data_IF_389489352491
#
_entry.id   IF_389489352491
#
_cell.length_a   1.000
_cell.length_b   1.000
_cell.length_c   1.000
_cell.angle_alpha   90.00
_cell.angle_beta   90.00
_cell.angle_gamma   90.00
#
_symmetry.space_group_name_H-M   'P 1'
#
loop_
_entity.id
_entity.type
_entity.pdbx_description
1 polymer ?
#
# COMPACT_ATOMS: atom_id res chain seq x y z
N UNK A 1 12.53 -5.67 -11.10
CA UNK A 1 12.73 -4.15 -12.23
C UNK A 1 13.61 -3.53 -11.51
N UNK A 2 14.72 -3.33 -12.70
CA UNK A 2 15.87 -2.34 -12.28
C UNK A 2 15.90 -1.11 -12.55
N UNK A 3 16.70 -0.04 -11.36
CA UNK A 3 16.28 0.87 -11.74
C UNK A 3 16.62 1.92 -12.77
N UNK A 4 16.38 2.82 -13.01
CA UNK A 4 17.07 3.89 -14.15
C UNK A 4 17.87 4.85 -13.64
N UNK A 5 19.03 5.14 -14.14
CA UNK A 5 20.30 6.22 -13.09
C UNK A 5 19.80 7.75 -13.31
N UNK A 6 18.94 8.76 -14.17
CA UNK A 6 19.07 9.42 -13.81
C UNK A 6 17.70 10.58 -13.51
N UNK A 7 17.14 10.22 -12.61
CA UNK A 7 15.73 10.90 -12.15
C UNK A 7 15.50 10.86 -10.84
N UNK A 8 15.89 11.87 -10.31
CA UNK A 8 15.78 12.08 -8.77
C UNK A 8 14.58 11.98 -8.69
N UNK A 9 13.87 10.99 -7.54
CA UNK A 9 12.63 11.18 -6.57
C UNK A 9 13.35 11.01 -5.19
N UNK A 10 12.12 11.07 -4.48
CA UNK A 10 12.88 10.92 -2.60
C UNK A 10 13.45 9.33 -2.63
N UNK A 11 13.16 8.39 -2.94
CA UNK A 11 13.93 7.31 -3.50
C UNK A 11 15.24 6.98 -3.47
N UNK A 12 15.49 7.42 -4.91
CA UNK A 12 16.59 7.40 -5.34
C UNK A 12 17.25 8.44 -4.86
N UNK A 13 16.72 9.85 -4.19
CA UNK A 13 18.05 10.49 -3.04
C UNK A 13 18.34 9.95 -1.89
N UNK A 14 17.37 9.03 -1.67
CA UNK A 14 17.80 8.08 -0.28
C UNK A 14 18.93 7.21 -0.48
N UNK A 15 18.69 6.55 -1.75
CA UNK A 15 19.60 5.36 -2.27
C UNK A 15 21.29 5.99 -2.70
N UNK A 16 21.30 7.12 -3.12
CA UNK A 16 22.18 7.80 -3.45
C UNK A 16 22.82 7.78 -1.91
N UNK A 17 22.74 8.54 -1.01
CA UNK A 17 22.89 9.05 0.22
C UNK A 17 23.37 7.74 0.94
N UNK A 18 22.42 6.59 0.93
CA UNK A 18 22.48 5.37 1.52
C UNK A 18 24.15 4.64 0.62
N UNK A 19 24.37 4.82 -0.38
CA UNK A 19 25.80 4.15 -1.04
C UNK A 19 26.65 5.28 -0.74
N UNK A 20 26.08 6.19 -0.43
CA UNK A 20 27.46 6.91 -0.05
C UNK A 20 27.78 6.96 1.23
N UNK A 21 26.81 6.46 2.12
CA UNK A 21 27.01 6.09 3.56
C UNK A 21 27.56 4.60 3.59
N UNK A 22 27.41 3.83 2.92
CA UNK A 22 27.61 2.30 2.90
C UNK A 22 28.26 2.21 1.90
N UNK A 23 29.72 2.28 1.16
CA UNK A 23 30.02 2.50 -0.11
C UNK A 23 31.03 1.30 -0.67
N UNK A 24 30.64 0.21 0.61
CA UNK A 24 31.49 -1.20 0.70
C UNK A 24 29.99 -2.20 0.07
N UNK A 25 28.71 -1.72 0.13
CA UNK A 25 27.56 -2.52 0.21
C UNK A 25 27.04 -2.78 -1.16
N UNK A 26 26.74 -3.43 -1.84
CA UNK A 26 25.91 -3.59 -2.46
C UNK A 26 24.27 -3.45 -2.31
N UNK A 27 24.15 -2.30 -2.53
CA UNK A 27 22.61 -1.93 -2.33
C UNK A 27 21.68 -1.53 -3.27
N UNK A 28 20.71 -2.51 -3.42
CA UNK A 28 19.22 -2.43 -4.46
C UNK A 28 18.20 -1.48 -4.22
N UNK A 29 17.63 -0.86 -4.99
CA UNK A 29 16.49 -0.32 -4.93
C UNK A 29 15.28 -0.98 -5.20
N UNK A 30 14.28 -1.48 -4.60
CA UNK A 30 12.92 -2.09 -5.47
C UNK A 30 11.77 -1.08 -4.76
N UNK A 31 11.11 -0.80 -6.10
CA UNK A 31 9.49 -0.12 -5.72
C UNK A 31 8.69 -0.77 -5.88
N UNK A 32 7.98 -1.16 -4.54
CA UNK A 32 7.14 -1.53 -4.52
C UNK A 32 5.89 -0.88 -4.37
N UNK A 33 5.84 0.21 -4.71
CA UNK A 33 4.66 1.10 -4.61
C UNK A 33 3.14 1.05 -5.52
N UNK A 34 2.22 1.00 -5.17
CA UNK A 34 1.22 0.65 -6.17
C UNK A 34 -0.05 2.12 -6.05
N UNK A 35 -0.20 2.87 -6.99
CA UNK A 35 -0.89 4.11 -6.80
C UNK A 35 -2.09 3.98 -6.44
N UNK A 36 -2.80 4.85 -5.83
CA UNK A 36 -3.62 5.02 -5.23
C UNK A 36 -4.67 3.60 -4.41
N UNK A 37 -3.76 3.21 -3.78
CA UNK A 37 -3.57 2.00 -2.75
C UNK A 37 -2.85 2.49 -1.35
N UNK A 38 -4.18 1.73 -0.06
CA UNK A 38 -3.57 1.70 1.28
C UNK A 38 -3.36 0.99 1.83
N UNK A 39 -3.22 0.77 2.59
CA UNK A 39 -3.28 -0.94 3.99
C UNK A 39 -4.08 -1.49 3.71
N UNK A 40 -5.31 -1.48 3.33
CA UNK A 40 -6.40 -2.17 2.46
C UNK A 40 -5.96 -2.96 1.89
N UNK A 41 -5.24 -2.72 0.73
CA UNK A 41 -4.79 -3.31 -0.39
C UNK A 41 -3.40 -4.30 0.08
N UNK A 42 -3.02 -3.44 0.92
CA UNK A 42 -1.19 -4.06 1.10
C UNK A 42 -1.01 -4.82 1.91
N UNK A 43 -2.30 -5.33 2.98
CA UNK A 43 -2.09 -6.07 3.89
C UNK A 43 -2.42 -7.51 3.43
N UNK A 44 -2.87 -7.83 1.99
CA UNK A 44 -3.01 -8.74 1.46
C UNK A 44 -2.29 -9.19 0.57
N UNK A 45 -1.89 -8.00 -0.56
CA UNK A 45 -0.81 -7.86 -1.45
C UNK A 45 0.22 -7.76 -1.03
N UNK A 46 1.13 -7.36 -0.24
CA UNK A 46 2.75 -6.79 0.04
C UNK A 46 2.99 -7.91 -0.51
N UNK A 47 3.08 -9.15 -0.50
CA UNK A 47 4.01 -10.02 -1.26
C UNK A 47 3.86 -10.06 -2.75
N UNK A 48 2.86 -9.70 -3.36
CA UNK A 48 3.17 -9.25 -4.67
C UNK A 48 4.30 -7.77 -4.98
N UNK A 49 4.45 -7.13 -4.02
CA UNK A 49 5.05 -6.23 -3.88
C UNK A 49 6.63 -6.28 -3.79
N UNK A 50 6.89 -6.65 -2.65
CA UNK A 50 7.75 -7.17 -2.02
C UNK A 50 8.32 -8.21 -2.10
N UNK A 51 10.01 -8.15 -2.02
CA UNK A 51 10.63 -9.58 -2.19
C UNK A 51 10.54 -10.13 -1.01
N UNK A 52 10.79 -11.46 -0.60
CA UNK A 52 10.96 -12.11 0.58
C UNK A 52 12.58 -12.05 0.96
N UNK A 53 13.33 -11.40 -0.09
CA UNK A 53 14.77 -11.35 0.32
C UNK A 53 15.43 -10.04 0.69
N UNK A 54 14.26 -9.04 1.42
CA UNK A 54 14.63 -7.36 1.34
C UNK A 54 14.95 -7.53 3.00
N UNK A 55 15.72 -6.74 3.06
CA UNK A 55 16.73 -6.06 4.71
C UNK A 55 16.43 -4.95 4.86
N UNK A 56 15.44 -4.22 4.31
CA UNK A 56 14.86 -2.87 5.06
C UNK A 56 13.57 -2.63 4.15
N UNK A 57 12.32 -2.21 4.62
CA UNK A 57 11.30 -1.73 4.31
C UNK A 57 11.09 -0.63 4.32
N UNK A 58 10.92 0.43 3.47
CA UNK A 58 9.84 1.66 3.92
C UNK A 58 8.54 1.59 3.34
N UNK A 59 7.53 2.12 4.28
CA UNK A 59 6.16 2.01 4.32
C UNK A 59 5.69 3.22 4.23
N UNK A 60 4.84 3.54 3.39
CA UNK A 60 4.31 4.71 3.23
C UNK A 60 3.09 4.53 2.55
N UNK A 61 1.74 5.41 2.97
CA UNK A 61 0.62 5.26 2.68
C UNK A 61 -0.34 6.40 3.62
N UNK A 62 0.16 7.45 4.24
CA UNK A 62 -0.43 8.41 4.34
C UNK A 62 -1.40 9.27 3.84
N UNK A 63 -1.45 9.16 2.59
CA UNK A 63 -2.16 9.84 1.71
C UNK A 63 -3.03 8.82 1.43
N UNK A 64 -3.29 7.96 1.33
CA UNK A 64 -4.09 7.13 0.68
C UNK A 64 -5.16 6.30 1.67
N UNK A 65 -4.38 5.70 3.00
CA UNK A 65 -5.10 5.79 4.07
C UNK A 65 -6.09 6.92 4.77
N UNK A 66 -6.96 6.36 4.84
CA UNK A 66 -7.94 7.43 5.74
C UNK A 66 -7.74 7.17 7.15
N UNK A 67 -8.11 8.11 8.32
CA UNK A 67 -8.34 7.88 9.16
C UNK A 67 -9.62 7.00 9.76
N UNK A 68 -9.71 5.77 9.68
CA UNK A 68 -10.64 5.28 9.69
C UNK A 68 -10.05 3.53 10.58
N UNK A 69 -10.58 3.12 11.34
CA UNK A 69 -10.29 1.83 12.07
C UNK A 69 -9.77 0.62 11.29
N UNK A 70 -10.45 0.37 10.09
CA UNK A 70 -10.46 -0.58 9.22
C UNK A 70 -9.19 -0.21 8.40
N UNK A 71 -8.65 0.74 8.71
CA UNK A 71 -7.12 1.26 7.99
C UNK A 71 -6.11 0.72 9.25
N UNK A 72 -6.40 0.98 10.08
CA UNK A 72 -5.55 1.27 11.41
C UNK A 72 -5.25 -0.73 11.44
N UNK A 73 -6.08 -1.54 11.49
CA UNK A 73 -6.14 -2.98 11.64
C UNK A 73 -5.54 -3.44 10.43
N UNK A 74 -5.93 -3.05 8.96
CA UNK A 74 -5.37 -3.28 8.08
C UNK A 74 -3.80 -3.26 7.90
N UNK A 75 -3.41 -2.03 8.31
CA UNK A 75 -1.50 -1.48 7.96
C UNK A 75 -1.17 -2.10 9.22
N UNK A 76 -1.88 -2.76 10.41
CA UNK A 76 -1.75 -3.50 11.66
C UNK A 76 -1.16 -5.38 10.99
N UNK A 77 -2.35 -6.14 10.16
CA UNK A 77 -1.76 -6.55 9.49
C UNK A 77 -0.59 -7.11 8.45
N UNK A 78 -0.52 -5.37 7.61
CA UNK A 78 0.67 -5.31 6.25
C UNK A 78 2.14 -5.57 7.69
N UNK A 79 1.57 -4.96 8.54
CA UNK A 79 3.18 -4.43 9.55
C UNK A 79 3.62 -5.62 9.74
N UNK A 80 2.58 -6.85 10.47
CA UNK A 80 2.92 -8.14 11.11
C UNK A 80 3.35 -8.78 10.23
N UNK A 81 2.51 -8.87 8.79
CA UNK A 81 3.44 -9.64 7.57
C UNK A 81 4.40 -9.10 7.00
N UNK A 82 5.43 -8.07 7.14
CA UNK A 82 6.28 -8.15 6.65
C UNK A 82 7.45 -7.83 7.80
N UNK A 83 7.17 -7.71 9.04
CA UNK A 83 8.25 -8.77 9.70
C UNK A 83 8.03 -9.84 10.03
N UNK A 84 7.38 -10.67 9.73
CA UNK A 84 7.19 -12.12 9.69
C UNK A 84 7.86 -12.63 8.19
N UNK A 85 8.19 -11.53 7.46
CA UNK A 85 9.46 -11.96 6.22
C UNK A 85 10.40 -13.36 6.85
N UNK A 86 11.06 -13.61 5.98
CA UNK A 86 12.13 -15.02 6.10
C UNK A 86 13.24 -13.95 6.37
N UNK A 87 13.81 -12.75 6.08
CA UNK A 87 15.33 -11.99 6.48
C UNK A 87 14.14 -11.01 7.89
N UNK A 88 13.56 -11.11 8.43
CA UNK A 88 13.13 -10.48 9.16
C UNK A 88 13.53 -8.67 9.35
N UNK A 89 13.03 -8.06 7.76
CA UNK A 89 13.78 -6.62 7.20
C UNK A 89 13.66 -5.66 8.74
N UNK A 90 14.56 -4.91 8.65
CA UNK A 90 14.10 -3.56 9.02
C UNK A 90 13.22 -2.34 9.11
N UNK A 91 12.26 -2.08 9.24
CA UNK A 91 10.78 -1.13 8.81
C UNK A 91 11.11 0.11 9.12
N UNK A 92 10.63 1.22 8.46
CA UNK A 92 10.75 2.23 8.62
C UNK A 92 9.11 2.83 8.01
N UNK A 93 8.55 3.33 8.96
CA UNK A 93 7.36 4.00 8.39
C UNK A 93 7.21 5.66 8.18
N UNK A 94 7.23 6.00 7.07
CA UNK A 94 6.82 7.23 6.44
C UNK A 94 5.36 7.68 6.30
N UNK A 95 5.05 8.33 7.03
CA UNK A 95 4.19 9.39 7.38
C UNK A 95 2.86 8.26 7.54
N UNK A 96 3.03 6.89 8.28
CA UNK A 96 1.52 6.25 8.25
C UNK A 96 1.75 6.30 10.18
N UNK A 97 0.31 6.27 10.46
CA UNK A 97 -0.15 5.66 12.02
C UNK A 97 0.07 4.76 12.29
N UNK A 98 -0.25 4.52 13.79
CA UNK A 98 -0.73 3.03 14.55
C UNK A 98 0.49 2.11 14.26
N UNK A 99 2.14 2.68 14.03
CA UNK A 99 2.95 1.72 14.36
C UNK A 99 3.51 1.92 15.79
N UNK A 100 3.25 2.39 16.07
CA UNK A 100 4.09 2.85 17.87
C UNK A 100 4.08 1.49 18.55
N UNK A 101 2.93 0.43 18.35
CA UNK A 101 2.99 -0.96 18.95
C UNK A 101 3.94 -1.78 18.82
N UNK A 102 4.36 -1.51 17.64
CA UNK A 102 5.79 -2.64 17.13
C UNK A 102 6.87 -2.06 17.38
N UNK A 103 7.23 -0.71 17.64
CA UNK A 103 8.24 -0.02 17.89
C UNK A 103 9.08 0.20 16.97
N UNK A 104 8.46 0.30 15.49
CA UNK A 104 8.94 0.71 14.34
C UNK A 104 9.19 2.09 13.79
N UNK A 105 10.34 2.63 13.39
CA UNK A 105 10.25 4.19 13.58
C UNK A 105 9.31 4.60 12.80
N UNK A 106 8.60 5.93 13.53
CA UNK A 106 7.24 6.54 12.39
C UNK A 106 8.38 7.89 12.00
N UNK A 107 8.76 8.27 10.15
CA UNK A 107 9.13 9.83 10.31
C UNK A 107 7.90 10.55 9.55
N UNK A 108 7.71 11.60 9.77
CA UNK A 108 6.98 12.42 9.23
C UNK A 108 7.47 14.06 8.74
N UNK A 109 6.86 14.49 7.80
CA UNK A 109 7.33 15.63 7.08
C UNK A 109 6.54 16.02 7.65
N UNK A 110 5.07 15.81 7.84
CA UNK A 110 4.52 16.48 8.47
C UNK A 110 4.23 17.60 9.68
N UNK A 111 5.36 17.16 10.27
CA UNK A 111 5.77 17.91 11.56
C UNK A 111 7.17 18.92 11.71
N UNK A 112 7.35 18.92 10.11
CA UNK A 112 8.35 20.01 9.80
C UNK A 112 7.51 21.13 8.33
N UNK A 113 6.93 19.94 7.53
CA UNK A 113 6.77 20.87 6.34
C UNK A 113 5.22 21.71 6.75
N UNK A 114 4.49 21.17 7.57
CA UNK A 114 3.09 21.62 7.89
C UNK A 114 3.10 23.32 8.62
N UNK A 115 4.44 23.12 9.64
CA UNK A 115 4.22 24.64 10.53
C UNK A 115 5.25 25.24 9.96
N UNK A 116 6.23 25.10 8.49
CA UNK A 116 6.78 25.60 7.88
C UNK A 116 6.15 26.60 6.74
N UNK A 117 4.87 26.09 6.25
CA UNK A 117 4.35 26.61 5.09
C UNK A 117 2.86 27.38 5.82
N UNK A 118 2.52 26.87 7.04
CA UNK A 118 1.91 27.61 7.51
C UNK A 118 2.33 29.29 8.21
N UNK A 119 3.81 29.05 8.18
CA UNK A 119 4.30 30.51 8.65
C UNK A 119 4.60 31.01 7.58
N UNK A 120 4.67 30.60 6.32
CA UNK A 120 4.72 31.20 4.83
C UNK A 120 4.48 30.47 3.79
N UNK A 121 2.79 31.16 3.77
CA UNK A 121 1.18 30.70 3.15
C UNK A 121 2.05 30.47 1.22
N UNK A 122 3.01 32.08 1.04
CA UNK A 122 3.16 31.77 0.09
C UNK A 122 4.55 30.76 -0.78
N UNK A 123 4.79 29.70 0.07
CA UNK A 123 5.81 28.68 -0.22
C UNK A 123 4.70 27.24 -0.55
N UNK A 124 3.61 26.76 -0.51
CA UNK A 124 2.65 25.85 -0.32
C UNK A 124 2.92 25.15 -1.99
N UNK A 125 2.69 25.87 -3.04
CA UNK A 125 2.61 25.43 -4.10
C UNK A 125 3.78 25.46 -4.60
N UNK A 126 5.28 25.90 -3.76
CA UNK A 126 6.62 25.44 -4.30
C UNK A 126 6.71 23.52 -3.57
N UNK A 127 5.67 23.36 -2.68
CA UNK A 127 6.06 21.80 -2.51
C UNK A 127 5.23 20.70 -2.80
N UNK A 128 4.32 21.24 -3.79
CA UNK A 128 2.88 20.11 -4.11
C UNK A 128 3.03 20.60 -5.43
N UNK A 129 2.37 19.89 -5.93
CA UNK A 129 2.18 19.26 -7.56
C UNK A 129 1.15 20.31 -8.08
N UNK A 130 1.19 20.58 -9.17
CA UNK A 130 0.04 21.31 -9.79
C UNK A 130 -0.47 20.50 -11.09
N UNK A 131 -1.81 20.70 -11.31
CA UNK A 131 -2.67 19.91 -12.07
C UNK A 131 -3.25 21.02 -13.38
N UNK A 132 -4.35 20.54 -13.79
CA UNK A 132 -5.00 21.23 -14.71
C UNK A 132 -5.89 22.60 -13.96
N UNK A 133 -6.22 21.62 -12.69
CA UNK A 133 -7.44 22.92 -12.28
C UNK A 133 -6.53 23.85 -10.64
N UNK A 134 -5.28 23.91 -10.73
CA UNK A 134 -4.32 24.47 -10.03
C UNK A 134 -3.50 23.61 -9.21
N UNK A 135 -3.51 24.21 -8.12
CA UNK A 135 -2.40 23.71 -7.18
C UNK A 135 -2.65 22.09 -6.36
N UNK A 136 -2.18 20.89 -6.44
CA UNK A 136 -2.69 19.70 -6.05
C UNK A 136 -2.44 19.14 -4.38
N UNK A 137 -2.62 20.44 -3.55
CA UNK A 137 -1.93 19.95 -1.64
C UNK A 137 -2.29 18.60 -1.42
N UNK A 138 -2.59 17.65 -2.00
CA UNK A 138 -2.39 16.38 -1.50
C UNK A 138 -1.27 15.74 -1.99
N UNK A 139 -0.95 15.84 -3.24
CA UNK A 139 0.28 15.54 -3.79
C UNK A 139 1.73 16.27 -3.78
N UNK A 140 2.81 15.82 -2.69
CA UNK A 140 4.13 16.47 -3.05
C UNK A 140 5.06 16.62 -4.44
N UNK A 141 5.78 17.28 -4.40
CA UNK A 141 6.24 17.69 -6.33
C UNK A 141 7.76 16.93 -5.50
N UNK A 142 8.50 17.53 -6.35
CA UNK A 142 10.22 17.23 -6.43
C UNK A 142 10.36 17.51 -5.11
N UNK A 143 10.17 18.76 -4.77
CA UNK A 143 10.76 19.72 -3.18
C UNK A 143 10.24 18.60 -2.09
N UNK A 144 9.03 18.80 -2.36
CA UNK A 144 8.18 17.71 -1.21
C UNK A 144 9.18 16.63 -1.12
N UNK A 145 9.30 15.73 -1.82
CA UNK A 145 10.10 14.42 -2.24
C UNK A 145 11.12 14.55 -1.31
N UNK A 146 12.34 15.84 -1.89
CA UNK A 146 13.68 15.87 -1.55
C UNK A 146 13.45 15.96 0.29
N UNK A 147 12.16 16.84 0.75
CA UNK A 147 11.91 16.91 1.87
C UNK A 147 11.99 15.75 2.92
N UNK A 148 11.16 14.59 2.60
CA UNK A 148 11.30 13.47 2.41
C UNK A 148 12.56 12.20 2.44
N UNK A 149 13.09 12.61 1.45
CA UNK A 149 14.65 11.98 1.53
C UNK A 149 15.30 12.76 3.07
N UNK A 150 15.18 13.69 2.67
CA UNK A 150 16.74 14.78 3.91
C UNK A 150 16.31 14.40 5.44
N UNK A 151 14.86 13.87 5.54
CA UNK A 151 14.45 13.14 6.99
C UNK A 151 15.16 11.88 7.12
N UNK A 152 14.61 11.42 6.03
CA UNK A 152 15.19 10.08 5.98
C UNK A 152 16.89 9.61 6.28
N UNK A 153 16.62 10.41 5.40
CA UNK A 153 18.88 10.82 5.32
C UNK A 153 19.49 11.11 6.97
N UNK A 154 18.96 11.82 7.27
CA UNK A 154 18.91 12.66 8.72
C UNK A 154 18.92 11.43 9.97
N UNK A 155 17.91 10.71 9.87
CA UNK A 155 17.36 9.94 10.63
C UNK A 155 17.87 8.51 10.75
N UNK A 156 18.71 8.41 9.48
CA UNK A 156 19.43 6.78 9.05
C UNK A 156 21.25 7.68 9.66
N UNK A 157 21.63 8.28 9.29
CA UNK A 157 22.97 9.04 10.00
C UNK A 157 22.54 9.22 11.32
N UNK A 158 21.66 9.86 11.74
CA UNK A 158 21.62 9.61 13.69
C UNK A 158 21.56 8.52 14.26
N UNK A 159 21.04 7.15 13.26
CA UNK A 159 21.04 5.70 14.15
C UNK A 159 22.15 5.37 13.77
N UNK A 160 22.96 5.26 13.24
CA UNK A 160 24.81 5.22 12.61
C UNK A 160 25.15 5.76 13.70
N UNK A 161 25.37 7.05 13.77
CA UNK A 161 25.74 8.06 15.30
C UNK A 161 25.57 7.06 16.31
N UNK A 162 24.30 6.50 16.68
CA UNK A 162 23.63 6.20 17.78
C UNK A 162 24.36 4.83 18.47
N UNK A 163 24.39 4.08 17.28
CA UNK A 163 25.40 2.70 16.81
C UNK A 163 26.38 2.64 17.30
N UNK A 164 26.79 3.79 17.25
CA UNK A 164 28.86 3.67 17.25
C UNK A 164 28.88 4.45 18.43
N UNK A 165 28.54 5.36 18.74
CA UNK A 165 28.21 5.31 20.58
C UNK A 165 28.00 4.58 21.36
N UNK A 166 26.54 3.45 21.12
CA UNK A 166 26.37 2.47 22.19
C UNK A 166 27.55 1.62 21.36
N UNK A 167 28.22 1.22 20.47
CA UNK A 167 29.32 0.51 20.47
C UNK A 167 30.34 1.19 21.88
N UNK A 168 31.19 1.88 21.48
CA UNK A 168 31.90 2.70 23.13
C UNK A 168 31.18 2.72 23.97
N UNK A 169 30.22 2.80 24.43
CA UNK A 169 29.33 2.30 25.85
C UNK A 169 29.52 0.95 26.57
N UNK A 170 28.94 0.00 25.34
CA UNK A 170 28.67 -1.68 25.57
C UNK A 170 30.18 -1.97 26.08
N UNK A 171 31.37 -1.87 25.55
CA UNK A 171 32.84 -1.86 25.48
C UNK A 171 33.24 -1.45 26.89
N UNK A 172 32.61 -1.05 27.50
CA UNK A 172 32.64 -0.48 29.19
C UNK A 172 31.74 -1.06 29.61
N UNK A 173 30.65 -1.50 29.51
CA UNK A 173 29.34 -2.13 30.46
C UNK A 173 29.85 -3.35 30.00
N UNK A 174 30.24 -4.19 30.75
CA UNK A 174 29.80 -6.21 30.90
C UNK A 174 28.60 -6.59 31.27
N UNK A 175 27.59 -5.97 30.64
CA UNK A 175 26.60 -6.02 30.56
C UNK A 175 26.20 -7.13 29.79
N UNK A 176 26.11 -8.31 30.64
CA UNK A 176 25.88 -9.58 30.27
C UNK A 176 24.02 -9.87 30.25
N UNK A 177 23.57 -9.02 29.10
CA UNK A 177 22.11 -8.94 29.05
C UNK A 177 22.23 -10.25 27.61
N UNK A 178 21.52 -11.41 29.04
CA UNK A 178 21.21 -12.55 28.33
C UNK A 178 19.27 -12.13 28.24
N UNK A 179 19.29 -11.10 27.83
CA UNK A 179 17.97 -11.01 27.98
C UNK A 179 18.00 -10.76 25.94
N UNK A 180 17.03 -11.97 25.55
CA UNK A 180 16.44 -12.01 24.30
C UNK A 180 15.34 -10.94 23.99
N UNK A 181 15.90 -10.14 23.46
CA UNK A 181 14.78 -9.42 23.21
C UNK A 181 13.38 -9.88 22.50
N UNK A 182 12.17 -9.84 23.17
CA UNK A 182 10.94 -10.31 22.57
C UNK A 182 11.15 -10.29 20.85
N UNK A 183 10.79 -11.80 20.34
CA UNK A 183 10.78 -13.10 19.38
C UNK A 183 9.79 -11.33 18.77
N UNK A 184 9.43 -11.24 17.54
CA UNK A 184 8.29 -11.39 16.67
C UNK A 184 7.06 -11.81 16.77
N UNK A 185 7.49 -13.29 17.26
CA UNK A 185 6.30 -14.31 17.75
C UNK A 185 5.92 -13.94 18.86
N UNK A 186 6.06 -13.13 19.86
CA UNK A 186 5.96 -12.36 21.23
C UNK A 186 5.20 -11.38 20.83
N UNK A 187 5.09 -10.38 19.63
CA UNK A 187 4.37 -9.32 19.10
C UNK A 187 2.07 -9.89 19.23
N UNK A 188 1.66 -9.30 20.19
CA UNK A 188 0.31 -9.79 19.45
C UNK A 188 -0.30 -8.93 18.74
N UNK A 189 -1.52 -9.34 17.76
CA UNK A 189 -2.07 -8.63 17.19
C UNK A 189 -3.01 -7.40 18.14
N UNK A 190 -3.39 -6.55 17.86
CA UNK A 190 -4.00 -5.51 18.12
C UNK A 190 -5.65 -4.90 17.19
N UNK A 191 -6.59 -4.72 18.29
CA UNK A 191 -6.87 -4.82 19.65
C UNK A 191 -6.69 -6.46 19.89
N UNK A 192 -6.10 -6.60 20.58
CA UNK A 192 -6.18 -7.49 21.73
C UNK A 192 -5.77 -7.31 23.00
N UNK A 193 -6.95 -8.24 24.10
CA UNK A 193 -6.34 -8.62 25.60
C UNK A 193 -5.12 -9.48 25.48
N UNK A 194 -4.45 -9.37 25.93
CA UNK A 194 -2.84 -10.17 26.78
C UNK A 194 -3.68 -11.40 27.01
N UNK A 195 -3.02 -12.81 26.52
CA UNK A 195 -3.47 -13.64 26.92
C UNK A 195 -2.24 -14.50 26.54
N UNK A 196 -2.09 -15.28 27.63
CA UNK A 196 -0.25 -16.14 27.43
C UNK A 196 -0.60 -17.28 26.84
N UNK A 197 -1.52 -17.99 26.81
CA UNK A 197 -2.00 -19.71 26.40
C UNK A 197 -2.15 -19.45 24.53
N UNK A 198 -2.48 -18.42 23.79
CA UNK A 198 -2.49 -18.45 22.57
C UNK A 198 -1.17 -18.09 21.39
N UNK A 199 -1.09 -18.68 20.69
CA UNK A 199 0.24 -18.66 19.76
C UNK A 199 -0.64 -18.24 18.50
N UNK A 200 -0.37 -17.13 18.57
CA UNK A 200 -0.78 -16.18 17.14
C UNK A 200 -0.09 -17.32 16.17
N UNK A 201 -1.17 -17.51 14.65
CA UNK A 201 -0.51 -17.86 13.90
C UNK A 201 0.01 -17.09 12.54
N UNK A 202 0.91 -17.28 11.85
CA UNK A 202 1.95 -16.31 10.76
C UNK A 202 0.91 -16.27 9.81
N UNK A 203 1.00 -14.92 9.83
CA UNK A 203 -0.10 -13.93 8.79
C UNK A 203 0.72 -14.25 7.13
N UNK A 204 -0.15 -14.99 7.00
CA UNK A 204 0.78 -14.92 5.17
C UNK A 204 -0.31 -14.88 4.03
N UNK A 205 -1.01 -14.14 4.04
CA UNK A 205 -2.46 -13.83 2.87
C UNK A 205 -1.79 -14.47 1.72
N UNK A 206 -2.54 -14.66 0.91
CA UNK A 206 -2.73 -14.90 -0.67
C UNK A 206 -3.29 -13.79 -1.23
N UNK A 207 -2.72 -13.47 -2.69
CA UNK A 207 -3.21 -12.44 -3.29
C UNK A 207 -3.03 -12.77 -4.95
N UNK A 208 -4.34 -12.04 -5.54
CA UNK A 208 -4.48 -12.45 -7.03
C UNK A 208 -4.31 -11.10 -7.84
N UNK A 209 -3.91 -10.58 -8.31
CA UNK A 209 -3.68 -9.26 -9.23
C UNK A 209 -3.83 -9.07 -10.49
N UNK A 210 -4.18 -8.01 -10.78
CA UNK A 210 -3.97 -8.02 -12.50
C UNK A 210 -3.31 -6.99 -12.34
N UNK A 211 -2.53 -6.26 -11.40
CA UNK A 211 -1.44 -5.38 -11.32
C UNK A 211 -0.01 -6.24 -11.06
N UNK A 212 -0.15 -7.45 -11.25
CA UNK A 212 1.50 -7.94 -10.81
C UNK A 212 1.16 -9.48 -11.54
N UNK A 213 2.74 -9.62 -12.45
CA UNK A 213 3.00 -11.18 -12.87
C UNK A 213 3.47 -12.34 -11.78
N UNK A 214 3.89 -12.09 -10.24
CA UNK A 214 3.81 -13.45 -9.54
C UNK A 214 2.52 -14.14 -9.53
N UNK A 215 1.69 -13.47 -8.87
CA UNK A 215 0.27 -14.31 -9.25
C UNK A 215 -1.08 -13.45 -9.37
N UNK A 216 -0.69 -13.54 -11.26
CA UNK A 216 -2.07 -12.99 -12.31
C UNK A 216 -3.34 -13.79 -11.31
N UNK A 217 -4.34 -12.09 -11.97
CA UNK A 217 -5.68 -12.63 -11.68
C UNK A 217 -6.41 -13.25 -13.17
N UNK A 218 -6.28 -14.80 -12.36
CA UNK A 218 -7.00 -15.31 -13.75
C UNK A 218 -8.40 -16.12 -13.19
N UNK A 219 -9.24 -15.80 -14.22
CA UNK A 219 -10.58 -16.53 -13.99
C UNK A 219 -10.40 -17.97 -14.41
N UNK A 220 -10.98 -18.91 -13.47
CA UNK A 220 -11.86 -19.70 -13.97
C UNK A 220 -13.13 -20.35 -14.90
N UNK A 221 -13.83 -19.26 -15.01
CA UNK A 221 -15.16 -19.07 -15.73
C UNK A 221 -14.54 -17.54 -15.63
N UNK A 222 -15.45 -17.02 -16.98
CA UNK A 222 -15.20 -15.36 -17.74
C UNK A 222 -16.61 -15.23 -18.89
N UNK A 223 -17.56 -14.77 -18.61
CA UNK A 223 -18.05 -14.29 -19.01
C UNK A 223 -18.72 -12.61 -19.50
N UNK A 224 -17.88 -12.56 -20.74
CA UNK A 224 -18.16 -10.63 -20.60
C UNK A 224 -16.67 -9.79 -19.80
N UNK A 225 -15.97 -10.10 -19.32
CA UNK A 225 -14.80 -9.72 -18.03
C UNK A 225 -13.77 -9.57 -19.11
N UNK A 226 -12.84 -8.13 -19.25
CA UNK A 226 -11.47 -8.23 -20.16
C UNK A 226 -10.49 -6.94 -19.37
N UNK A 227 -9.56 -7.31 -19.16
CA UNK A 227 -8.71 -6.37 -18.59
C UNK A 227 -8.85 -5.23 -19.08
N UNK A 228 -8.95 -4.00 -18.55
CA UNK A 228 -9.17 -2.44 -19.04
C UNK A 228 -7.82 -2.29 -19.72
N UNK A 229 -7.87 -2.03 -21.03
CA UNK A 229 -6.36 -1.30 -21.55
C UNK A 229 -6.42 -0.22 -21.04
N UNK A 230 -4.63 0.16 -21.89
CA UNK A 230 -4.43 1.73 -20.88
C UNK A 230 -5.14 2.91 -21.20
N UNK A 231 -5.96 2.93 -22.08
CA UNK A 231 -6.97 3.89 -22.37
C UNK A 231 -8.01 4.43 -21.78
N UNK A 232 -8.50 3.09 -21.37
CA UNK A 232 -9.88 3.33 -20.52
C UNK A 232 -9.96 3.78 -19.38
N UNK A 233 -9.21 3.62 -18.80
CA UNK A 233 -8.85 4.11 -16.96
C UNK A 233 -7.55 4.46 -17.05
N UNK A 234 -6.48 5.84 -17.23
CA UNK A 234 -6.11 6.93 -17.08
C UNK A 234 -6.12 7.31 -15.89
N UNK A 235 -6.03 7.15 -15.16
CA UNK A 235 -5.67 7.53 -13.18
C UNK A 235 -4.79 8.81 -13.79
N UNK A 236 -4.54 9.84 -14.76
CA UNK A 236 -3.28 10.74 -14.24
C UNK A 236 -2.80 11.35 -13.11
N UNK A 237 -1.76 10.94 -13.02
CA UNK A 237 -1.20 11.51 -11.81
C UNK A 237 -0.52 12.53 -11.83
N UNK A 238 -1.72 13.49 -11.31
CA UNK A 238 -1.53 14.69 -11.12
C UNK A 238 -0.11 15.93 -10.80
N UNK A 239 0.80 15.04 -11.40
CA UNK A 239 2.11 16.32 -11.08
C UNK A 239 2.57 16.16 -12.61
N UNK A 240 1.68 16.50 -13.55
CA UNK A 240 2.20 16.40 -14.94
C UNK A 240 1.93 17.69 -15.27
N UNK A 241 2.39 18.82 -14.97
CA UNK A 241 2.65 19.74 -15.43
C UNK A 241 3.67 20.99 -14.74
N UNK A 242 4.61 20.81 -15.44
CA UNK A 242 5.68 21.88 -15.92
C UNK A 242 7.18 21.62 -17.30
N UNK A 243 6.82 21.80 -18.15
CA UNK A 243 7.76 21.41 -19.22
C UNK A 243 7.65 20.24 -20.03
N UNK A 244 6.06 19.81 -20.32
CA UNK A 244 5.66 18.61 -21.63
C UNK A 244 6.83 17.80 -21.00
N UNK A 245 7.34 16.90 -20.49
CA UNK A 245 7.27 15.86 -20.18
C UNK A 245 6.66 15.61 -18.71
N UNK A 246 6.26 14.11 -18.85
CA UNK A 246 5.55 13.20 -18.01
C UNK A 246 6.61 13.11 -17.15
N UNK A 247 6.85 13.35 -15.92
CA UNK A 247 8.07 13.35 -14.75
C UNK A 247 7.93 12.82 -13.19
N UNK A 248 7.07 12.46 -12.93
CA UNK A 248 7.01 11.19 -11.63
C UNK A 248 6.86 10.25 -11.54
N UNK A 249 6.31 9.24 -12.57
CA UNK A 249 6.28 8.35 -12.60
C UNK A 249 7.08 6.84 -13.04
N UNK A 250 7.24 6.48 -12.30
CA UNK A 250 8.17 5.42 -12.61
C UNK A 250 7.05 4.76 -14.02
N UNK A 251 8.29 4.65 -14.79
CA UNK A 251 8.21 3.89 -16.23
C UNK A 251 7.50 2.40 -16.18
N UNK A 252 6.70 2.46 -16.38
CA UNK A 252 5.94 1.21 -16.66
C UNK A 252 4.57 0.59 -15.90
N UNK A 253 4.40 1.66 -14.89
CA UNK A 253 3.37 1.59 -13.55
C UNK A 253 2.03 3.17 -13.90
N UNK A 254 1.80 3.37 -14.57
CA UNK A 254 0.87 4.66 -15.33
C UNK A 254 -0.13 3.76 -15.89
N UNK A 255 -0.51 2.47 -16.14
CA UNK A 255 -1.73 2.08 -16.10
C UNK A 255 -2.07 1.19 -14.41
N UNK A 256 -3.31 1.49 -14.49
CA UNK A 256 -4.12 1.33 -13.15
C UNK A 256 -5.08 -0.23 -14.04
N UNK A 257 -4.94 -1.30 -14.36
CA UNK A 257 -5.70 -2.21 -14.88
C UNK A 257 -6.57 -2.74 -13.74
N UNK A 258 -7.99 -2.89 -14.47
CA UNK A 258 -9.16 -3.13 -13.55
C UNK A 258 -9.44 -4.86 -14.43
N UNK A 259 -9.97 -5.23 -13.97
CA UNK A 259 -11.14 -6.57 -14.95
C UNK A 259 -12.21 -5.80 -14.64
N UNK A 260 -13.24 -5.80 -15.65
CA UNK A 260 -13.90 -4.80 -16.01
C UNK A 260 -15.20 -5.10 -17.64
N UNK A 261 -16.37 -5.64 -16.90
CA UNK A 261 -17.53 -6.22 -18.21
C UNK A 261 -18.42 -4.67 -18.11
N UNK A 262 -19.47 -4.99 -19.30
CA UNK A 262 -20.29 -3.68 -19.53
C UNK A 262 -22.31 -4.03 -19.88
N UNK A 263 -21.85 -5.98 -19.72
CA UNK A 263 -23.64 -6.37 -20.05
C UNK A 263 -23.76 -6.31 -18.84
N UNK A 264 -25.07 -6.11 -18.23
CA UNK A 264 -25.84 -6.77 -16.81
C UNK A 264 -25.99 -8.46 -16.71
N UNK A 265 -25.86 -9.00 -16.39
CA UNK A 265 -25.19 -10.53 -16.34
C UNK A 265 -23.91 -11.08 -16.70
N UNK A 266 -23.01 -10.37 -17.17
CA UNK A 266 -22.00 -11.09 -17.34
C UNK A 266 -20.83 -11.18 -15.81
N UNK A 267 -20.38 -12.04 -15.82
CA UNK A 267 -19.81 -12.76 -14.66
C UNK A 267 -18.55 -13.36 -15.14
N UNK A 268 -17.88 -13.68 -13.83
CA UNK A 268 -16.58 -13.63 -13.81
C UNK A 268 -16.21 -14.71 -12.67
N UNK A 269 -15.54 -15.83 -12.48
CA UNK A 269 -15.22 -16.61 -11.63
C UNK A 269 -13.86 -17.21 -10.71
N UNK A 270 -13.28 -16.95 -9.82
CA UNK A 270 -12.00 -17.32 -9.08
C UNK A 270 -11.72 -18.40 -8.38
N UNK A 271 -10.65 -18.86 -8.12
CA UNK A 271 -10.30 -19.72 -7.47
C UNK A 271 -9.50 -19.32 -6.12
N UNK A 272 -9.78 -19.26 -5.10
CA UNK A 272 -9.20 -18.45 -4.35
C UNK A 272 -8.51 -19.48 -2.78
N UNK A 273 -7.73 -19.15 -2.65
CA UNK A 273 -6.90 -19.91 -1.20
C UNK A 273 -7.17 -19.19 0.38
N UNK A 274 -8.15 -19.94 1.00
CA UNK A 274 -8.22 -19.04 1.71
C UNK A 274 -7.47 -19.74 3.27
N UNK A 275 -6.42 -18.68 3.73
CA UNK A 275 -5.28 -19.00 4.65
C UNK A 275 -6.45 -18.83 6.31
N UNK A 276 -5.73 -18.55 7.51
CA UNK A 276 -6.22 -19.40 8.44
C UNK A 276 -6.71 -17.73 9.16
N UNK A 277 -6.90 -16.85 8.86
CA UNK A 277 -6.92 -15.36 8.62
C UNK A 277 -8.89 -15.70 8.33
N UNK A 278 -9.01 -16.56 7.63
CA UNK A 278 -10.86 -16.94 7.12
C UNK A 278 -11.58 -15.80 6.72
N UNK A 279 -11.06 -14.77 5.83
CA UNK A 279 -11.32 -13.71 5.20
C UNK A 279 -11.27 -13.72 4.08
N UNK A 280 -12.32 -13.28 2.83
CA UNK A 280 -11.87 -12.93 1.68
C UNK A 280 -12.59 -11.80 1.32
N UNK A 281 -11.61 -10.84 0.47
CA UNK A 281 -11.40 -9.77 -0.05
C UNK A 281 -11.55 -9.60 -1.70
N UNK A 282 -12.26 -8.67 -1.79
CA UNK A 282 -11.90 -8.09 -3.84
C UNK A 282 -11.72 -6.25 -3.86
N UNK A 283 -10.33 -6.12 -4.19
CA UNK A 283 -10.71 -4.59 -4.67
C UNK A 283 -11.43 -3.94 -5.87
N UNK A 284 -11.83 -3.01 -5.74
CA UNK A 284 -12.18 -2.26 -6.92
C UNK A 284 -12.36 -0.74 -6.49
N UNK A 285 -12.78 -0.54 -7.90
CA UNK A 285 -12.43 0.81 -8.07
C UNK A 285 -13.85 1.96 -7.67
N UNK A 286 -13.48 2.90 -6.65
CA UNK A 286 -14.37 3.86 -6.62
C UNK A 286 -14.24 4.89 -7.46
N UNK A 287 -15.77 5.63 -7.94
CA UNK A 287 -15.49 6.88 -8.64
C UNK A 287 -17.04 7.30 -8.92
N UNK A 288 -17.05 8.79 -9.19
CA UNK A 288 -18.40 9.49 -9.09
C UNK A 288 -18.54 9.75 -10.80
N UNK A 289 -17.23 9.55 -11.73
CA UNK A 289 -17.39 10.18 -12.88
C UNK A 289 -16.93 9.19 -13.74
N UNK A 290 -16.58 8.13 -13.62
CA UNK A 290 -16.12 7.19 -14.61
C UNK A 290 -17.45 6.39 -15.07
N UNK A 291 -18.72 5.88 -14.74
CA UNK A 291 -19.25 5.90 -15.39
C UNK A 291 -19.63 4.29 -14.59
N UNK A 292 -19.45 4.28 -13.29
CA UNK A 292 -19.11 2.72 -12.66
C UNK A 292 -20.27 2.06 -12.23
N UNK A 293 -20.50 0.92 -12.81
CA UNK A 293 -21.83 0.17 -12.07
C UNK A 293 -21.68 -0.66 -10.62
N UNK A 294 -22.61 -1.61 -10.08
CA UNK A 294 -22.65 -2.25 -9.34
C UNK A 294 -22.26 -3.45 -9.62
N UNK A 295 -21.60 -4.33 -9.04
CA UNK A 295 -21.61 -5.75 -9.19
C UNK A 295 -22.28 -7.10 -7.72
N UNK A 296 -22.59 -7.23 -7.96
CA UNK A 296 -23.21 -9.06 -6.64
C UNK A 296 -21.99 -9.89 -6.81
N UNK A 297 -21.26 -9.88 -6.03
CA UNK A 297 -20.15 -10.91 -5.16
C UNK A 297 -20.45 -11.75 -4.23
N UNK A 298 -20.21 -13.09 -4.53
CA UNK A 298 -20.60 -14.18 -3.41
C UNK A 298 -19.05 -15.17 -3.63
N UNK A 299 -19.34 -15.75 -2.56
CA UNK A 299 -18.54 -17.26 -2.30
C UNK A 299 -19.01 -18.84 -2.62
N UNK A 300 -18.23 -19.36 -3.20
CA UNK A 300 -19.03 -20.65 -3.38
C UNK A 300 -20.47 -20.37 -4.50
N UNK A 301 -21.48 -20.96 -3.80
CA UNK A 301 -22.50 -21.15 -4.16
C UNK A 301 -23.59 -20.63 -3.28
N UNK A 302 -23.17 -19.47 -2.59
CA UNK A 302 -24.12 -18.91 -2.01
C UNK A 302 -24.30 -17.30 -2.21
N UNK A 303 -24.98 -17.23 -3.10
CA UNK A 303 -25.08 -16.20 -3.75
C UNK A 303 -26.52 -15.60 -3.16
N UNK A 304 -27.15 -15.92 -2.04
CA UNK A 304 -27.97 -15.45 -1.34
C UNK A 304 -27.58 -14.42 -0.24
N UNK A 305 -26.10 -14.79 -0.06
CA UNK A 305 -25.33 -14.45 1.20
C UNK A 305 -24.26 -13.15 0.48
N UNK A 306 -24.47 -12.68 -0.91
CA UNK A 306 -23.36 -11.95 -1.80
C UNK A 306 -23.47 -10.64 -1.60
N UNK A 307 -22.35 -9.91 -1.56
CA UNK A 307 -22.13 -8.59 -1.41
C UNK A 307 -22.50 -7.63 -2.16
N UNK A 308 -23.18 -7.03 -2.30
CA UNK A 308 -23.44 -5.53 -3.33
C UNK A 308 -21.83 -4.84 -3.49
N UNK A 309 -21.09 -5.00 -4.55
CA UNK A 309 -19.95 -3.91 -4.57
C UNK A 309 -20.44 -2.56 -5.78
N UNK A 310 -20.63 -1.67 -4.90
CA UNK A 310 -21.07 -0.82 -5.87
C UNK A 310 -19.57 0.56 -5.93
N UNK A 311 -19.76 0.59 -7.44
CA UNK A 311 -18.39 1.34 -8.33
C UNK A 311 -18.59 2.88 -8.12
N UNK A 312 -19.88 3.30 -7.87
CA UNK A 312 -20.01 4.47 -7.15
C UNK A 312 -20.24 5.25 -6.01
N UNK A 313 -19.91 6.56 -6.18
CA UNK A 313 -20.50 7.29 -5.02
C UNK A 313 -20.09 8.75 -5.33
N UNK A 314 -20.64 9.37 -3.75
CA UNK A 314 -21.14 10.85 -4.28
C UNK A 314 -19.63 11.37 -3.78
N UNK A 315 -18.66 11.20 -4.16
CA UNK A 315 -17.25 11.85 -3.79
C UNK A 315 -16.50 12.89 -5.01
N UNK A 316 -16.30 14.58 -4.99
CA UNK A 316 -16.03 14.39 -6.37
C UNK A 316 -14.30 14.34 -5.62
N UNK A 317 -14.12 14.40 -7.14
CA UNK A 317 -12.68 14.58 -7.54
C UNK A 317 -11.60 13.16 -6.95
N UNK A 318 -12.34 12.20 -6.22
CA UNK A 318 -11.47 11.61 -5.44
C UNK A 318 -12.26 9.83 -6.71
N UNK A 319 -11.22 9.11 -7.01
CA UNK A 319 -11.15 7.83 -7.74
C UNK A 319 -10.03 7.21 -7.11
N UNK A 320 -10.55 6.24 -6.34
CA UNK A 320 -9.58 5.61 -5.52
C UNK A 320 -9.83 3.92 -5.63
N UNK A 321 -9.17 2.88 -5.18
CA UNK A 321 -9.30 1.58 -5.22
C UNK A 321 -9.51 1.44 -3.48
N UNK A 322 -10.95 0.63 -3.59
CA UNK A 322 -11.58 0.19 -2.60
C UNK A 322 -11.27 -1.30 -2.59
N UNK A 323 -11.25 -1.76 -0.54
CA UNK A 323 -11.50 -2.95 -0.17
C UNK A 323 -12.49 -3.44 0.04
N UNK A 324 -13.47 -4.15 -0.37
CA UNK A 324 -14.49 -4.96 0.49
C UNK A 324 -14.39 -6.30 0.76
N UNK A 325 -15.01 -6.91 2.03
CA UNK A 325 -14.87 -7.89 2.36
C UNK A 325 -16.04 -8.68 2.13
N UNK A 326 -15.72 -10.00 1.59
CA UNK A 326 -16.62 -10.79 0.91
C UNK A 326 -17.12 -11.92 1.97
N UNK A 327 -16.25 -12.32 2.98
CA UNK A 327 -16.39 -12.97 4.19
C UNK A 327 -15.47 -12.99 5.19
N UNK A 328 -15.75 -13.14 5.95
CA UNK A 328 -14.91 -12.92 7.41
C UNK A 328 -14.95 -14.49 8.51
N UNK A 329 -15.26 -15.11 7.90
CA UNK A 329 -15.70 -16.49 8.08
C UNK A 329 -15.36 -17.95 7.34
N UNK A 330 -15.02 -17.82 6.34
CA UNK A 330 -14.80 -18.80 5.30
C UNK A 330 -13.97 -19.47 5.79
N UNK A 331 -14.08 -21.13 6.10
CA UNK A 331 -12.90 -22.39 5.98
C UNK A 331 -12.32 -21.85 5.21
N UNK A 332 -10.78 -22.08 5.81
CA UNK A 332 -9.55 -22.62 5.27
C UNK A 332 -9.58 -23.56 4.23
N UNK A 333 -8.87 -23.64 2.99
CA UNK A 333 -9.69 -24.42 1.47
C UNK A 333 -9.42 -23.71 0.64
N UNK A 334 -9.86 -24.41 -0.48
CA UNK A 334 -9.76 -23.58 -1.61
C UNK A 334 -11.13 -23.10 -1.59
N UNK A 335 -11.84 -22.12 -2.28
CA UNK A 335 -12.94 -21.20 -2.29
C UNK A 335 -13.11 -20.46 -3.81
N UNK A 336 -14.46 -20.46 -4.35
CA UNK A 336 -14.67 -19.80 -5.28
C UNK A 336 -15.40 -18.35 -5.23
N UNK A 337 -14.78 -17.20 -5.53
CA UNK A 337 -15.41 -16.10 -5.92
C UNK A 337 -16.58 -16.18 -7.25
N UNK A 338 -17.86 -15.54 -7.29
CA UNK A 338 -18.15 -14.90 -8.15
C UNK A 338 -18.89 -13.52 -8.70
N UNK A 339 -18.26 -13.10 -9.34
CA UNK A 339 -18.86 -11.82 -9.12
C UNK A 339 -20.08 -11.65 -10.47
N UNK A 340 -20.74 -11.13 -10.58
CA UNK A 340 -21.91 -10.54 -11.81
C UNK A 340 -22.43 -9.09 -11.92
N UNK A 341 -22.29 -8.59 -12.69
CA UNK A 341 -22.81 -7.48 -13.29
C UNK A 341 -24.60 -7.54 -12.52
N UNK A 342 -25.19 -6.21 -12.31
CA UNK A 342 -26.33 -6.08 -11.83
C UNK A 342 -26.70 -5.19 -11.98
N UNK A 343 -28.28 -5.61 -12.76
CA UNK A 343 -29.53 -4.82 -13.44
C UNK A 343 -29.43 -3.24 -13.34
N UNK A 344 -29.72 -3.15 -11.82
CA UNK A 344 -29.70 -1.67 -11.01
C UNK A 344 -28.68 -1.40 -10.54
N UNK A 345 -27.80 0.06 -10.86
CA UNK A 345 -26.72 0.23 -10.36
C UNK A 345 -27.41 1.47 -9.43
N UNK A 346 -25.84 1.96 -8.54
CA UNK A 346 -26.03 2.97 -7.87
C UNK A 346 -25.25 4.48 -8.58
N UNK A 347 -24.99 4.21 -9.24
CA UNK A 347 -24.46 5.52 -10.17
C UNK A 347 -25.88 5.87 -11.10
N UNK A 348 -26.08 7.51 -10.44
CA UNK A 348 -27.50 8.05 -11.36
C UNK A 348 -27.05 7.93 -12.80
N UNK A 349 -26.28 8.16 -13.30
CA UNK A 349 -25.98 8.13 -14.58
C UNK A 349 -26.06 6.65 -15.30
N UNK A 350 -26.67 5.82 -14.78
CA UNK A 350 -26.79 4.75 -15.00
C UNK A 350 -25.89 3.62 -15.61
N UNK A 351 -24.39 3.83 -14.42
CA UNK A 351 -23.07 3.41 -15.31
C UNK A 351 -23.19 1.58 -15.46
N UNK A 352 -22.37 1.31 -15.80
CA UNK A 352 -22.03 -0.49 -16.18
C UNK A 352 -21.00 -1.02 -15.92
#
# INVERSE_FOLDING_TARGET
MVYEPNRTTGQTSFLEAWKGLFPNSQTELYNGAVPATGSDYLSVCFGEHLDEDVDLVLIELAINDQRLESNANAYEWLLRGVLELPKRPAVINLQVTSAQYYDTPILSIRNFLVPYILKHAELDEYYFCKNKEGTDWRHVDVHGHKVMADILIAYTQRQICAVEMGKSRLQKADLKINEQLPKMEDLDDIPRKYDRDTVLEKFSPTCQSVRTTKHPLTPIENQGWYVSTSATIIIISHCSYLFGRTIWTFKGRLDKPYLVAKNPGDFVKFEVLVGTMRRVRITYLKSKTFGLGDVWCWLDDDRAKGTKVSGWWNKENLNIARVIVLSENAEPGKHTVTCEIMQETSDPGKGT
#
